data_IF_319150369030
#
_entry.id   IF_319150369030
#
_cell.length_a   1.000
_cell.length_b   1.000
_cell.length_c   1.000
_cell.angle_alpha   90.00
_cell.angle_beta   90.00
_cell.angle_gamma   90.00
#
_symmetry.space_group_name_H-M   'P 1'
#
loop_
_entity.id
_entity.type
_entity.pdbx_description
1 polymer ?
#
# COMPACT_ATOMS: atom_id res chain seq x y z
N UNK A 1 -1.70 -2.56 -12.34
CA UNK A 1 -2.61 -2.67 -11.05
C UNK A 1 -1.53 -2.97 -9.68
N UNK A 2 -1.31 -1.82 -9.00
CA UNK A 2 -0.63 -2.02 -8.03
C UNK A 2 -1.60 -2.52 -6.83
N UNK A 3 -1.95 -3.87 -6.56
CA UNK A 3 -2.34 -4.25 -5.47
C UNK A 3 -2.34 -3.76 -4.01
N UNK A 4 -3.49 -3.05 -3.83
CA UNK A 4 -3.53 -2.69 -2.16
C UNK A 4 -3.50 -3.77 -1.66
N UNK A 5 -1.90 -3.55 -0.66
CA UNK A 5 -1.12 -4.71 0.06
C UNK A 5 -2.26 -5.18 0.87
N UNK A 6 -2.39 -6.32 1.25
CA UNK A 6 -3.40 -7.05 2.43
C UNK A 6 -2.59 -5.93 3.59
N UNK A 7 -3.11 -5.25 4.01
CA UNK A 7 -2.33 -4.36 5.44
C UNK A 7 -1.60 -4.84 6.27
N UNK A 8 -2.51 -6.24 6.55
CA UNK A 8 -1.78 -7.16 7.75
C UNK A 8 -0.76 -8.08 7.34
N UNK A 9 -0.48 -8.66 5.88
CA UNK A 9 1.03 -9.11 5.66
C UNK A 9 2.43 -8.41 6.30
N UNK A 10 3.13 -9.18 6.38
CA UNK A 10 4.58 -9.44 7.27
C UNK A 10 5.25 -7.96 6.27
N UNK A 11 6.07 -7.27 7.02
CA UNK A 11 6.53 -5.86 6.42
C UNK A 11 7.76 -6.81 5.66
N UNK A 12 8.40 -7.78 5.68
CA UNK A 12 8.96 -8.44 4.67
C UNK A 12 8.69 -8.58 3.36
N UNK A 13 7.31 -8.75 3.21
CA UNK A 13 6.81 -8.90 1.71
C UNK A 13 6.96 -7.58 0.78
N UNK A 14 7.38 -6.67 1.73
CA UNK A 14 8.20 -5.24 0.50
C UNK A 14 9.18 -6.10 0.04
N UNK A 15 10.36 -6.87 0.35
CA UNK A 15 11.11 -6.91 0.11
C UNK A 15 11.27 -8.18 -1.01
N UNK A 16 10.02 -8.65 -1.27
CA UNK A 16 9.34 -9.39 -2.49
C UNK A 16 9.61 -8.49 -3.41
N UNK A 17 8.96 -7.28 -3.76
CA UNK A 17 9.37 -6.48 -4.72
C UNK A 17 10.60 -5.62 -5.07
N UNK A 18 11.82 -6.02 -4.57
CA UNK A 18 13.01 -5.53 -4.52
C UNK A 18 13.89 -7.03 -5.03
N UNK A 19 13.58 -7.41 -6.16
CA UNK A 19 14.29 -8.47 -7.18
C UNK A 19 15.37 -7.80 -7.68
N UNK A 20 16.83 -8.07 -7.38
CA UNK A 20 17.96 -7.13 -8.39
C UNK A 20 17.75 -7.71 -9.47
N UNK A 21 17.93 -6.62 -10.67
CA UNK A 21 18.18 -6.97 -12.23
C UNK A 21 16.83 -7.18 -12.94
N UNK A 22 15.49 -6.13 -12.59
CA UNK A 22 14.79 -6.27 -13.73
C UNK A 22 13.57 -4.90 -13.36
N UNK A 23 13.06 -4.43 -14.44
CA UNK A 23 12.56 -2.74 -14.20
C UNK A 23 11.25 -3.58 -14.18
N UNK A 24 10.77 -4.57 -14.20
CA UNK A 24 9.26 -4.75 -14.53
C UNK A 24 8.59 -6.31 -13.96
N UNK A 25 9.80 -6.79 -13.31
CA UNK A 25 8.80 -8.35 -12.93
C UNK A 25 9.00 -8.77 -11.48
N UNK A 26 7.61 -8.89 -11.34
CA UNK A 26 7.40 -9.24 -9.70
C UNK A 26 7.54 -10.78 -10.38
N UNK A 27 8.75 -11.23 -10.29
CA UNK A 27 9.68 -12.59 -10.27
C UNK A 27 10.78 -13.18 -10.09
N UNK A 28 10.80 -13.72 -9.70
CA UNK A 28 12.11 -14.28 -8.96
C UNK A 28 12.46 -15.84 -9.47
N UNK A 29 13.93 -16.06 -9.62
CA UNK A 29 13.78 -17.45 -9.72
C UNK A 29 14.37 -17.94 -8.30
N UNK A 30 13.52 -19.40 -8.02
CA UNK A 30 13.72 -19.99 -6.64
C UNK A 30 14.98 -20.32 -6.17
N UNK A 31 16.48 -20.16 -7.09
CA UNK A 31 17.76 -20.55 -6.77
C UNK A 31 17.91 -19.52 -6.14
N UNK A 32 17.60 -18.34 -6.42
CA UNK A 32 18.21 -17.34 -5.23
C UNK A 32 18.38 -17.38 -3.65
N UNK A 33 17.72 -18.54 -3.55
CA UNK A 33 17.49 -18.86 -1.57
C UNK A 33 18.94 -19.64 -1.74
N UNK A 34 19.48 -19.76 -2.49
CA UNK A 34 21.09 -20.56 -2.11
C UNK A 34 21.99 -19.79 -2.38
N UNK A 35 21.80 -18.51 -2.66
CA UNK A 35 22.76 -17.54 -3.32
C UNK A 35 23.08 -16.77 -2.25
N UNK A 36 24.12 -16.43 -1.37
CA UNK A 36 24.34 -15.67 0.04
C UNK A 36 24.93 -14.67 -0.58
N UNK A 37 25.73 -15.04 -2.22
CA UNK A 37 26.26 -13.48 -2.67
C UNK A 37 25.54 -12.60 -3.48
N UNK A 38 24.28 -12.58 -3.16
CA UNK A 38 23.21 -11.55 -3.78
C UNK A 38 22.45 -10.88 -2.57
N UNK A 39 23.26 -11.25 -0.89
CA UNK A 39 22.97 -10.55 0.09
C UNK A 39 21.55 -10.28 0.16
N UNK A 40 20.51 -11.14 -0.10
CA UNK A 40 19.42 -11.07 0.71
C UNK A 40 19.00 -11.56 1.93
N UNK A 41 17.58 -10.90 2.63
CA UNK A 41 17.53 -11.13 3.82
C UNK A 41 16.69 -12.19 3.81
N UNK A 42 17.18 -13.61 3.38
CA UNK A 42 16.25 -14.46 3.29
C UNK A 42 16.11 -15.10 4.33
N UNK A 43 16.87 -15.33 5.87
CA UNK A 43 16.74 -15.60 7.66
C UNK A 43 16.38 -14.48 8.09
N UNK A 44 16.48 -13.38 7.71
CA UNK A 44 15.80 -12.35 8.40
C UNK A 44 13.91 -12.62 8.83
N UNK A 45 13.60 -12.04 10.06
CA UNK A 45 12.37 -11.92 10.30
C UNK A 45 11.29 -11.54 9.58
N UNK A 46 10.83 -11.70 9.57
CA UNK A 46 9.29 -11.29 8.83
C UNK A 46 8.84 -10.11 9.21
N UNK A 47 8.85 -10.00 10.38
CA UNK A 47 7.60 -8.84 11.12
C UNK A 47 9.10 -7.67 11.62
N UNK A 48 8.47 -6.41 11.04
CA UNK A 48 8.82 -5.15 11.13
C UNK A 48 9.30 -5.02 13.21
N UNK A 49 10.26 -5.05 13.91
CA UNK A 49 10.30 -4.60 15.40
C UNK A 49 10.18 -2.70 15.13
N UNK A 50 8.75 -2.13 15.45
CA UNK A 50 9.05 -0.89 15.65
C UNK A 50 10.35 -0.32 16.30
N UNK A 51 11.32 -0.88 17.31
CA UNK A 51 12.26 -0.99 17.88
C UNK A 51 11.63 -0.17 19.79
N UNK A 52 12.97 0.28 20.36
CA UNK A 52 12.39 0.60 21.62
C UNK A 52 11.28 2.00 21.88
N UNK A 53 11.30 2.42 22.60
CA UNK A 53 9.94 3.31 22.62
C UNK A 53 10.94 4.59 23.03
N UNK A 54 11.95 4.13 23.74
CA UNK A 54 13.26 4.89 23.51
C UNK A 54 13.93 6.24 22.52
N UNK A 55 13.98 4.92 20.94
CA UNK A 55 14.04 5.84 20.23
C UNK A 55 13.35 6.83 19.86
N UNK A 56 12.06 6.15 19.97
CA UNK A 56 10.44 7.34 19.46
C UNK A 56 10.88 8.59 19.96
N UNK A 57 11.00 8.59 21.41
CA UNK A 57 11.11 9.58 21.84
C UNK A 57 12.65 10.69 21.21
N UNK A 58 13.48 9.91 20.95
CA UNK A 58 14.64 11.09 20.12
C UNK A 58 14.27 10.99 18.84
N UNK A 59 13.43 10.67 18.35
CA UNK A 59 13.06 10.97 16.91
C UNK A 59 12.06 12.00 16.89
N UNK A 60 11.20 12.53 17.90
CA UNK A 60 10.00 13.02 18.05
C UNK A 60 10.28 14.63 18.85
N UNK A 61 11.37 15.19 18.65
CA UNK A 61 11.66 16.83 18.92
C UNK A 61 10.53 17.21 18.99
N UNK A 62 9.99 17.87 19.96
CA UNK A 62 8.95 18.91 20.29
C UNK A 62 7.22 17.92 20.75
N UNK A 63 7.42 16.89 20.37
CA UNK A 63 6.50 16.45 21.11
C UNK A 63 6.33 16.16 22.40
N UNK A 64 5.29 15.51 23.50
CA UNK A 64 5.08 15.46 24.59
C UNK A 64 5.62 13.86 24.99
N UNK A 65 6.07 13.41 25.89
CA UNK A 65 6.44 11.95 25.96
C UNK A 65 5.31 11.48 26.33
N UNK A 66 4.07 11.87 26.76
CA UNK A 66 2.90 10.76 26.53
C UNK A 66 2.03 10.73 25.18
N UNK A 67 2.41 11.92 24.57
CA UNK A 67 1.90 11.73 22.95
C UNK A 67 2.60 10.69 22.04
N UNK A 68 4.17 10.44 22.36
CA UNK A 68 4.79 9.58 21.51
C UNK A 68 4.60 8.19 22.18
N UNK A 69 4.41 8.13 23.75
CA UNK A 69 4.19 7.00 24.20
C UNK A 69 2.81 6.39 23.90
N UNK A 70 1.34 7.41 23.67
CA UNK A 70 0.33 6.80 23.13
C UNK A 70 0.66 6.55 21.96
N UNK A 71 1.53 7.05 20.93
CA UNK A 71 1.49 6.44 19.33
C UNK A 71 2.40 5.55 19.46
N UNK A 72 3.19 5.40 20.27
CA UNK A 72 4.00 3.61 20.25
C UNK A 72 3.45 3.03 20.82
N UNK A 73 2.36 2.62 21.52
CA UNK A 73 1.52 2.36 22.21
C UNK A 73 0.43 1.55 21.02
N UNK A 74 -0.25 2.37 20.31
CA UNK A 74 -0.71 2.66 18.89
C UNK A 74 -0.23 1.53 18.08
N UNK A 75 1.34 1.87 17.68
CA UNK A 75 2.17 1.01 16.91
C UNK A 75 1.96 -0.58 16.88
N UNK A 76 2.44 -0.92 18.45
CA UNK A 76 2.19 -1.98 18.83
C UNK A 76 1.47 -2.75 18.93
N UNK A 77 0.07 -2.30 19.11
CA UNK A 77 -1.41 -2.48 19.24
C UNK A 77 -1.59 -3.18 17.84
N UNK A 78 -1.54 -1.89 16.59
CA UNK A 78 -2.06 -2.45 15.45
C UNK A 78 -0.81 -3.44 14.68
N UNK A 79 0.45 -3.84 15.13
CA UNK A 79 0.75 -4.84 15.03
C UNK A 79 0.98 -6.32 15.03
N UNK A 80 0.80 -6.03 16.69
CA UNK A 80 -0.25 -7.07 17.33
C UNK A 80 -1.00 -7.77 16.74
N UNK A 81 -2.56 -7.15 16.03
CA UNK A 81 -3.45 -7.20 15.24
C UNK A 81 -3.33 -8.05 14.15
N UNK A 82 -1.94 -7.11 13.65
CA UNK A 82 -1.77 -8.07 11.94
C UNK A 82 -0.73 -9.64 12.22
N UNK A 83 -0.36 -9.26 12.98
CA UNK A 83 0.37 -10.76 13.10
C UNK A 83 -0.76 -11.81 14.07
N UNK A 84 -1.74 -11.24 14.71
CA UNK A 84 -2.87 -12.06 15.20
C UNK A 84 -3.90 -12.50 13.69
N UNK A 85 -4.07 -11.47 12.78
CA UNK A 85 -4.80 -11.69 11.42
C UNK A 85 -4.27 -12.34 10.35
N UNK A 86 -2.76 -12.92 10.64
CA UNK A 86 -1.88 -13.35 9.59
C UNK A 86 -1.88 -14.85 10.01
N UNK A 87 -1.75 -14.72 11.42
CA UNK A 87 -1.19 -16.30 11.62
C UNK A 87 -2.75 -17.14 12.38
N UNK A 88 -3.52 -15.90 12.26
CA UNK A 88 -5.15 -16.92 12.33
C UNK A 88 -5.45 -17.50 10.45
N UNK A 89 -4.68 -16.68 9.66
CA UNK A 89 -4.87 -16.98 8.24
C UNK A 89 -4.51 -18.15 8.17
N UNK A 90 -3.14 -18.30 8.65
CA UNK A 90 -1.90 -19.54 7.82
C UNK A 90 -2.86 -21.02 9.24
N UNK A 91 -3.34 -20.59 10.37
CA UNK A 91 -4.06 -21.73 11.17
C UNK A 91 -5.42 -22.39 10.53
N UNK A 92 -5.71 -21.19 9.53
CA UNK A 92 -7.31 -21.81 8.77
C UNK A 92 -6.65 -22.55 7.60
N UNK A 93 -5.77 -22.26 6.99
CA UNK A 93 -5.32 -22.95 5.73
C UNK A 93 -4.12 -24.35 6.07
N UNK A 94 -4.14 -24.05 7.59
CA UNK A 94 -3.36 -24.93 7.57
C UNK A 94 -2.07 -25.37 7.77
N UNK A 95 -1.32 -24.08 7.25
CA UNK A 95 -0.06 -23.80 6.95
C UNK A 95 0.92 -22.94 8.82
N UNK A 96 2.13 -23.22 8.47
CA UNK A 96 3.36 -22.60 9.70
C UNK A 96 2.94 -21.36 9.61
N UNK A 97 3.20 -20.60 10.64
CA UNK A 97 3.24 -18.99 10.64
C UNK A 97 4.73 -19.15 10.16
N UNK A 98 5.19 -18.28 9.52
CA UNK A 98 6.53 -17.53 9.08
C UNK A 98 7.00 -17.28 9.96
N UNK A 99 8.21 -17.79 10.11
CA UNK A 99 9.18 -16.64 10.73
C UNK A 99 10.45 -15.66 10.10
N UNK A 100 10.59 -16.40 8.86
CA UNK A 100 12.04 -15.49 7.89
C UNK A 100 11.66 -15.26 6.57
N UNK A 101 12.00 -14.64 5.58
CA UNK A 101 11.50 -14.29 4.34
C UNK A 101 11.12 -15.75 3.43
N UNK A 102 11.92 -16.32 3.93
CA UNK A 102 11.84 -17.53 2.98
C UNK A 102 11.25 -18.97 3.37
N UNK A 103 10.41 -18.91 4.72
CA UNK A 103 9.29 -19.18 5.54
C UNK A 103 8.02 -18.13 4.50
N UNK A 104 8.16 -17.47 4.67
CA UNK A 104 6.82 -16.31 3.83
C UNK A 104 6.74 -16.42 2.41
N UNK A 105 7.82 -16.76 1.64
CA UNK A 105 7.87 -17.09 0.51
C UNK A 105 6.57 -18.45 0.27
N UNK A 106 7.62 -19.05 0.97
CA UNK A 106 6.80 -21.05 0.90
C UNK A 106 5.32 -21.18 1.54
N UNK A 107 4.94 -19.64 2.44
CA UNK A 107 3.56 -19.60 3.16
C UNK A 107 2.90 -18.98 2.03
N UNK A 108 3.75 -17.86 1.34
CA UNK A 108 2.71 -16.85 0.22
C UNK A 108 2.04 -17.62 -0.74
N UNK A 109 2.98 -18.98 -1.54
CA UNK A 109 3.12 -20.00 -2.28
C UNK A 109 1.45 -20.66 -1.63
N UNK A 110 2.02 -21.54 -0.77
CA UNK A 110 0.68 -22.28 -0.47
C UNK A 110 -0.80 -21.35 -0.20
N UNK A 111 -0.78 -20.05 0.19
CA UNK A 111 -2.09 -19.45 0.55
C UNK A 111 -2.40 -19.02 -1.17
N UNK A 112 -1.49 -19.10 -1.94
CA UNK A 112 -1.78 -18.83 -3.51
C UNK A 112 -1.39 -17.44 -4.08
N UNK A 113 -1.19 -16.45 -3.30
CA UNK A 113 -0.61 -15.31 -3.31
C UNK A 113 0.69 -15.12 -4.45
N UNK A 114 1.42 -16.46 -3.95
CA UNK A 114 3.06 -16.55 -4.82
C UNK A 114 2.07 -18.05 -5.57
N UNK A 115 2.83 -17.73 -7.17
CA UNK A 115 2.81 -19.00 -7.54
C UNK A 115 4.75 -19.30 -8.13
N UNK A 116 4.42 -21.09 -8.51
CA UNK A 116 5.76 -21.14 -8.85
C UNK A 116 5.22 -21.67 -10.21
N UNK A 117 6.32 -21.21 -11.84
CA UNK A 117 6.46 -21.60 -12.68
C UNK A 117 7.47 -22.10 -13.22
N UNK A 118 7.60 -22.68 -13.91
CA UNK A 118 8.64 -23.43 -15.17
C UNK A 118 9.05 -22.37 -15.77
N UNK A 119 10.36 -21.79 -15.40
CA UNK A 119 10.48 -20.86 -16.68
C UNK A 119 11.77 -21.11 -17.17
N UNK A 120 12.30 -19.97 -17.94
CA UNK A 120 13.43 -20.62 -19.03
C UNK A 120 14.20 -21.58 -18.27
N UNK A 121 14.71 -22.56 -19.02
CA UNK A 121 15.90 -23.61 -18.91
C UNK A 121 15.35 -24.62 -17.80
N UNK A 122 14.22 -24.46 -17.73
CA UNK A 122 13.59 -25.45 -16.74
C UNK A 122 13.51 -24.78 -15.39
N UNK A 123 14.02 -24.16 -14.81
CA UNK A 123 14.39 -23.24 -13.44
C UNK A 123 13.12 -22.95 -12.81
N UNK A 124 12.31 -22.92 -11.21
CA UNK A 124 11.41 -22.60 -10.84
C UNK A 124 11.48 -21.42 -10.85
N UNK A 125 10.91 -20.55 -11.21
CA UNK A 125 10.62 -18.92 -10.50
C UNK A 125 9.18 -19.02 -9.92
N UNK A 126 9.27 -18.12 -8.94
CA UNK A 126 8.40 -17.66 -7.83
C UNK A 126 7.67 -16.30 -8.87
N UNK A 127 6.44 -15.78 -9.24
CA UNK A 127 5.46 -14.89 -9.37
C UNK A 127 4.69 -14.65 -8.49
N UNK A 128 4.27 -13.14 -8.64
CA UNK A 128 3.07 -12.73 -7.91
C UNK A 128 2.01 -13.18 -8.48
N UNK A 129 0.77 -13.57 -8.06
CA UNK A 129 -0.58 -13.95 -8.75
C UNK A 129 -1.52 -12.59 -8.72
N UNK A 130 -1.03 -11.95 -8.84
CA UNK A 130 -1.86 -10.22 -9.21
C UNK A 130 -3.08 -10.57 -10.16
N UNK A 131 -3.47 -11.11 -10.76
CA UNK A 131 -4.86 -11.88 -11.53
C UNK A 131 -5.72 -11.98 -10.83
N UNK A 132 -5.14 -12.44 -9.55
CA UNK A 132 -6.22 -12.80 -7.88
C UNK A 132 -6.47 -11.54 -7.32
N UNK A 133 -7.73 -11.01 -6.75
CA UNK A 133 -7.58 -10.01 -5.83
C UNK A 133 -7.34 -10.95 -4.58
N UNK A 134 -5.84 -10.61 -3.63
CA UNK A 134 -5.58 -11.52 -2.31
C UNK A 134 -7.04 -11.70 -1.32
N UNK A 135 -8.00 -10.95 -1.28
CA UNK A 135 -8.93 -10.88 -0.48
C UNK A 135 -10.18 -12.02 -1.18
N UNK A 136 -9.98 -12.54 -2.30
CA UNK A 136 -11.00 -13.22 -2.47
C UNK A 136 -10.12 -15.13 -2.80
N UNK A 137 -8.79 -15.11 -2.49
CA UNK A 137 -7.90 -16.43 -2.35
C UNK A 137 -7.22 -16.82 -0.27
N UNK A 138 -7.19 -15.72 0.14
CA UNK A 138 -6.85 -15.95 1.77
C UNK A 138 -8.08 -16.42 2.22
N UNK A 139 -7.58 -17.59 3.35
CA UNK A 139 -8.81 -17.59 4.21
C UNK A 139 -9.43 -17.06 5.14
N UNK A 140 -9.70 -15.95 4.69
CA UNK A 140 -10.52 -14.83 5.43
C UNK A 140 -12.00 -15.44 5.42
N UNK A 141 -12.97 -14.76 6.66
CA UNK A 141 -13.97 -14.89 7.34
C UNK A 141 -14.67 -13.68 6.05
N UNK A 142 -15.73 -13.69 5.56
CA UNK A 142 -16.09 -12.43 4.91
C UNK A 142 -16.51 -11.22 5.35
N UNK A 143 -16.60 -11.18 7.06
CA UNK A 143 -16.16 -9.74 7.54
C UNK A 143 -14.47 -9.69 7.38
N UNK A 144 -14.22 -10.23 8.11
CA UNK A 144 -12.21 -9.58 7.61
C UNK A 144 -12.32 -9.44 6.31
N UNK A 145 -12.44 -9.98 4.93
CA UNK A 145 -12.71 -9.56 3.81
C UNK A 145 -13.09 -8.07 3.59
N UNK A 146 -14.63 -7.69 4.03
CA UNK A 146 -15.28 -6.68 3.67
C UNK A 146 -14.45 -5.76 4.44
N UNK A 147 -13.69 -5.98 5.64
CA UNK A 147 -13.26 -4.77 6.05
C UNK A 147 -11.88 -3.98 5.69
N UNK A 148 -11.12 -5.26 5.53
CA UNK A 148 -9.92 -5.15 4.95
C UNK A 148 -10.22 -4.29 3.42
N UNK A 149 -10.98 -4.68 2.36
CA UNK A 149 -11.62 -4.14 1.30
C UNK A 149 -11.97 -2.49 1.66
N UNK A 150 -12.65 -2.56 2.64
CA UNK A 150 -13.37 -0.56 3.02
C UNK A 150 -11.82 0.08 3.32
N UNK A 151 -10.54 -0.62 4.21
CA UNK A 151 -9.79 -0.14 4.35
C UNK A 151 -8.70 0.03 3.24
N UNK A 152 -8.49 -0.61 1.93
CA UNK A 152 -8.50 -0.51 0.98
C UNK A 152 -8.58 0.73 -0.16
N UNK A 153 -10.06 1.14 0.36
CA UNK A 153 -10.87 1.74 -0.34
C UNK A 153 -10.45 3.08 -0.30
N UNK A 154 -10.53 3.62 1.49
CA UNK A 154 -10.18 4.72 2.02
C UNK A 154 -8.79 5.18 1.94
N UNK A 155 -7.26 3.82 1.71
CA UNK A 155 -6.54 4.19 1.10
C UNK A 155 -6.11 5.17 -0.06
N UNK A 156 -6.85 4.12 -0.84
CA UNK A 156 -7.18 4.78 -2.34
C UNK A 156 -7.42 6.09 -2.14
N UNK A 157 -8.46 6.53 -1.52
CA UNK A 157 -9.13 7.97 -1.55
C UNK A 157 -7.63 9.01 -0.90
N UNK A 158 -6.91 8.68 -0.06
CA UNK A 158 -5.41 9.38 0.64
C UNK A 158 -4.71 9.26 -0.66
N UNK A 159 -4.48 8.16 -1.24
CA UNK A 159 -3.59 8.19 -2.22
C UNK A 159 -4.28 9.83 -3.30
N UNK A 160 -5.24 9.51 -3.89
CA UNK A 160 -5.93 10.36 -4.74
C UNK A 160 -5.70 11.75 -3.99
N UNK A 161 -6.16 12.40 -3.14
CA UNK A 161 -5.39 13.30 -2.02
C UNK A 161 -3.71 13.62 -2.20
N UNK A 162 -3.20 12.75 -2.04
CA UNK A 162 -1.73 13.06 -2.38
C UNK A 162 -1.31 13.24 -3.87
N UNK A 163 -1.93 12.78 -4.46
CA UNK A 163 -1.32 12.91 -6.12
C UNK A 163 -2.39 14.36 -6.53
N UNK A 164 -3.46 15.04 -5.99
CA UNK A 164 -3.97 15.88 -6.00
C UNK A 164 -3.12 17.17 -5.48
N UNK A 165 -2.52 17.28 -4.39
CA UNK A 165 -1.57 17.91 -3.74
C UNK A 165 -0.38 17.95 -4.93
N UNK A 166 0.66 16.81 -4.82
CA UNK A 166 1.18 17.05 -5.96
C UNK A 166 1.35 17.28 -7.13
N UNK A 167 0.21 17.72 -7.75
CA UNK A 167 -0.68 18.10 -9.44
C UNK A 167 -1.22 19.67 -8.97
N UNK A 168 -1.12 19.98 -7.98
CA UNK A 168 -1.49 21.13 -7.56
C UNK A 168 -0.21 22.24 -7.36
N UNK A 169 0.27 21.32 -6.71
CA UNK A 169 2.21 21.83 -6.33
C UNK A 169 2.88 22.18 -8.19
N UNK A 170 2.55 21.11 -8.75
CA UNK A 170 3.06 21.44 -9.84
C UNK A 170 2.46 22.77 -10.98
N UNK A 171 1.29 22.59 -11.06
CA UNK A 171 0.45 23.74 -12.16
C UNK A 171 0.58 25.54 -10.62
N UNK A 172 0.79 24.65 -9.54
CA UNK A 172 1.24 26.28 -8.91
C UNK A 172 2.41 26.39 -8.00
N UNK A 173 3.40 26.24 -8.48
CA UNK A 173 4.85 26.08 -7.50
C UNK A 173 4.99 27.20 -6.49
N UNK A 174 4.31 28.55 -6.43
CA UNK A 174 4.66 29.61 -5.69
C UNK A 174 3.60 29.63 -4.42
N UNK A 175 2.46 27.82 -4.60
CA UNK A 175 1.31 28.24 -3.97
C UNK A 175 0.40 29.04 -4.00
N UNK A 176 -0.70 28.63 -3.20
CA UNK A 176 -2.27 29.27 -3.63
C UNK A 176 -2.95 28.76 -5.02
N UNK A 177 -4.57 28.60 -4.44
CA UNK A 177 -4.90 28.15 -5.40
C UNK A 177 -6.11 27.34 -5.08
N UNK A 178 -7.70 27.37 -6.05
CA UNK A 178 -8.47 26.54 -5.05
C UNK A 178 -8.99 25.35 -6.34
N UNK A 179 -8.21 25.08 -7.30
CA UNK A 179 -8.69 24.29 -8.58
C UNK A 179 -7.50 23.57 -8.84
N UNK A 180 -7.52 22.24 -9.17
CA UNK A 180 -6.63 21.24 -10.14
C UNK A 180 -7.28 21.33 -10.99
N UNK A 181 -6.71 21.40 -12.17
CA UNK A 181 -6.90 20.74 -13.65
C UNK A 181 -6.56 19.24 -13.78
N UNK A 182 -7.30 18.57 -13.98
CA UNK A 182 -6.80 17.12 -13.87
C UNK A 182 -7.26 16.22 -15.16
N UNK A 183 -6.82 14.87 -15.16
CA UNK A 183 -7.57 13.46 -15.89
C UNK A 183 -7.10 12.80 -15.15
N UNK A 184 -8.02 11.48 -15.28
CA UNK A 184 -7.87 10.40 -14.54
C UNK A 184 -6.59 9.49 -14.99
N UNK A 185 -6.42 9.79 -16.15
CA UNK A 185 -4.91 9.32 -16.49
C UNK A 185 -3.83 9.67 -15.95
N UNK A 186 -3.67 11.33 -16.08
CA UNK A 186 -2.50 12.05 -15.39
C UNK A 186 -2.63 11.79 -13.35
N UNK A 187 -3.47 11.78 -12.84
CA UNK A 187 -4.11 11.34 -11.06
C UNK A 187 -3.69 10.25 -11.42
N UNK A 188 -4.22 9.06 -12.21
CA UNK A 188 -3.40 7.66 -11.98
C UNK A 188 -2.28 7.18 -12.24
N UNK A 189 -1.28 7.96 -13.15
CA UNK A 189 -0.02 7.83 -12.82
C UNK A 189 0.58 8.48 -11.82
N UNK A 190 0.16 9.42 -10.84
CA UNK A 190 0.69 9.56 -10.24
C UNK A 190 0.86 8.91 -8.92
N UNK A 191 -0.44 8.21 -8.81
CA UNK A 191 -0.48 7.38 -7.73
C UNK A 191 -0.30 5.79 -8.01
N UNK A 192 -0.01 5.38 -8.91
CA UNK A 192 -0.23 4.15 -9.55
C UNK A 192 -1.02 3.26 -9.91
N UNK A 193 -2.44 3.78 -10.02
CA UNK A 193 -3.94 3.43 -10.01
C UNK A 193 -4.07 3.41 -11.83
N UNK A 194 -4.86 2.92 -11.91
CA UNK A 194 -5.71 2.56 -13.57
C UNK A 194 -6.38 3.84 -13.33
N UNK A 195 -7.24 4.34 -14.44
CA UNK A 195 -8.06 5.10 -14.40
C UNK A 195 -9.30 5.00 -13.88
N UNK A 196 -10.03 3.52 -13.84
CA UNK A 196 -11.10 3.09 -13.52
C UNK A 196 -10.74 3.01 -11.56
N UNK A 197 -9.99 2.79 -11.40
CA UNK A 197 -9.18 3.05 -9.57
C UNK A 197 -9.44 4.26 -9.46
N UNK A 198 -8.81 5.23 -10.23
CA UNK A 198 -8.94 6.61 -10.27
C UNK A 198 -9.78 7.38 -9.84
N UNK A 199 -10.76 7.03 -10.81
CA UNK A 199 -12.22 7.27 -10.41
C UNK A 199 -13.29 7.27 -9.62
N UNK A 200 -13.00 5.59 -8.64
CA UNK A 200 -13.63 5.56 -7.41
C UNK A 200 -12.75 6.07 -5.95
N UNK A 201 -11.45 6.52 -6.12
CA UNK A 201 -10.50 6.98 -5.25
C UNK A 201 -10.88 7.97 -5.23
N UNK A 202 -11.29 9.04 -6.06
CA UNK A 202 -11.35 10.00 -5.89
C UNK A 202 -13.19 10.70 -5.67
N UNK A 203 -13.84 10.09 -6.57
CA UNK A 203 -15.01 9.82 -5.55
C UNK A 203 -15.65 9.72 -4.22
N UNK A 204 -14.77 8.54 -3.93
CA UNK A 204 -14.21 8.82 -2.53
C UNK A 204 -14.01 10.07 -1.54
N UNK A 205 -12.95 10.25 -1.86
CA UNK A 205 -12.05 11.77 -1.66
C UNK A 205 -12.91 12.74 -1.54
N UNK A 206 -13.76 13.08 -2.97
CA UNK A 206 -14.70 14.10 -2.62
C UNK A 206 -16.67 13.82 -2.20
N UNK A 207 -16.54 12.88 -1.43
CA UNK A 207 -17.54 12.32 -0.43
C UNK A 207 -17.40 13.07 0.98
N UNK A 208 -16.13 12.23 1.58
CA UNK A 208 -15.31 12.52 2.84
C UNK A 208 -14.72 13.61 3.18
N UNK A 209 -14.57 14.37 2.02
CA UNK A 209 -13.86 15.74 2.52
C UNK A 209 -14.53 16.80 1.53
N UNK A 210 -16.19 17.72 2.41
CA UNK A 210 -16.39 18.94 1.95
C UNK A 210 -15.79 19.85 1.15
N UNK A 211 -14.64 20.02 1.27
CA UNK A 211 -13.74 20.97 1.05
C UNK A 211 -13.42 20.58 -0.46
N UNK A 212 -13.21 19.32 -0.87
CA UNK A 212 -12.84 18.76 -2.37
C UNK A 212 -14.14 18.59 -3.32
N UNK A 213 -14.57 18.91 -3.93
CA UNK A 213 -15.47 18.82 -5.22
C UNK A 213 -15.03 19.08 -6.97
N UNK A 214 -15.44 17.75 -7.53
CA UNK A 214 -15.55 17.90 -8.75
C UNK A 214 -16.36 19.51 -9.47
N UNK A 215 -16.03 20.07 -10.35
CA UNK A 215 -16.77 21.05 -11.04
C UNK A 215 -18.03 21.01 -12.05
N UNK A 216 -19.24 21.60 -11.18
CA UNK A 216 -20.56 21.30 -11.31
C UNK A 216 -20.58 21.20 -13.15
N UNK A 217 -21.26 19.97 -12.98
CA UNK A 217 -21.78 19.33 -14.32
C UNK A 217 -20.71 18.05 -15.31
N UNK A 218 -19.38 18.03 -14.34
CA UNK A 218 -18.99 16.80 -14.81
C UNK A 218 -19.06 15.91 -14.00
N UNK A 219 -19.30 14.56 -14.55
CA UNK A 219 -19.39 13.05 -13.98
C UNK A 219 -18.43 12.37 -13.89
N UNK A 220 -18.06 12.10 -12.85
CA UNK A 220 -16.79 11.37 -12.65
C UNK A 220 -17.01 9.60 -13.33
N UNK A 221 -18.57 9.26 -13.45
CA UNK A 221 -18.88 7.98 -13.89
C UNK A 221 -18.94 8.19 -15.24
N UNK A 222 -18.92 9.35 -16.28
CA UNK A 222 -18.69 9.19 -17.48
C UNK A 222 -17.94 10.09 -18.00
N UNK A 223 -16.64 10.60 -17.57
CA UNK A 223 -15.93 11.02 -18.04
C UNK A 223 -14.75 10.55 -18.61
N UNK A 224 -14.63 10.88 -19.17
CA UNK A 224 -13.03 10.43 -20.75
C UNK A 224 -11.96 9.87 -19.62
N UNK A 225 -11.04 9.39 -19.58
CA UNK A 225 -9.38 9.15 -19.04
C UNK A 225 -8.79 9.57 -19.50
N UNK A 226 -8.63 10.31 -20.50
CA UNK A 226 -8.16 11.72 -21.05
C UNK A 226 -8.29 13.15 -21.00
N UNK A 227 -9.67 12.94 -20.61
CA UNK A 227 -10.75 13.92 -20.64
C UNK A 227 -10.24 15.11 -19.38
N UNK A 228 -9.97 16.53 -19.56
CA UNK A 228 -9.59 17.61 -18.75
C UNK A 228 -11.10 17.87 -17.79
N UNK A 229 -10.96 17.76 -16.61
CA UNK A 229 -12.36 18.62 -15.11
C UNK A 229 -11.18 18.99 -14.59
N UNK A 230 -11.98 20.10 -13.68
CA UNK A 230 -11.35 20.83 -12.74
C UNK A 230 -12.01 20.11 -11.25
N UNK A 231 -10.54 19.86 -10.48
CA UNK A 231 -11.61 19.73 -8.95
C UNK A 231 -11.12 21.03 -8.34
N UNK A 232 -12.34 21.80 -7.45
CA UNK A 232 -11.94 22.53 -6.47
C UNK A 232 -11.38 21.77 -5.46
N UNK A 233 -10.18 22.08 -4.87
CA UNK A 233 -9.66 22.19 -3.38
C UNK A 233 -8.57 22.95 -3.22
N UNK A 234 -8.89 23.33 -2.06
CA UNK A 234 -7.77 24.74 -1.44
C UNK A 234 -6.45 23.98 -1.33
N UNK A 235 -5.35 24.64 -1.96
CA UNK A 235 -3.87 23.78 -2.27
C UNK A 235 -3.28 23.97 -0.80
N UNK A 236 -3.50 25.08 -0.20
CA UNK A 236 -3.19 25.01 1.17
C UNK A 236 -3.20 23.77 2.23
N UNK A 237 -4.32 23.71 2.00
CA UNK A 237 -5.61 22.49 2.71
C UNK A 237 -4.93 21.36 2.05
N UNK A 238 -5.04 21.06 0.93
CA UNK A 238 -4.10 19.88 -0.24
C UNK A 238 -2.67 18.98 0.94
N UNK A 239 -1.81 20.43 0.73
CA UNK A 239 -0.49 20.70 1.46
C UNK A 239 -0.69 20.43 2.87
N UNK A 240 -1.49 20.63 3.98
CA UNK A 240 -1.48 20.28 5.64
C UNK A 240 -1.86 18.92 5.31
N UNK A 241 -2.98 18.45 4.83
CA UNK A 241 -3.75 17.10 4.71
C UNK A 241 -3.33 16.17 4.46
N UNK A 242 -2.32 16.37 3.25
CA UNK A 242 -1.74 14.55 2.62
C UNK A 242 -0.25 15.69 2.29
N UNK A 243 0.11 16.03 3.65
CA UNK A 243 1.82 16.57 3.63
C UNK A 243 2.37 15.25 3.55
N UNK A 244 2.34 14.20 3.27
CA UNK A 244 3.17 13.10 2.76
C UNK A 244 3.28 12.87 1.26
N UNK A 245 4.41 12.39 0.68
CA UNK A 245 4.90 12.03 -0.49
C UNK A 245 3.87 10.67 -1.01
N UNK A 246 4.03 9.91 -0.55
CA UNK A 246 3.51 8.44 -0.51
C UNK A 246 2.85 7.61 0.27
N UNK A 247 1.90 6.95 0.26
CA UNK A 247 1.11 5.89 1.00
C UNK A 247 2.30 5.76 2.34
N UNK A 248 2.59 5.92 3.03
CA UNK A 248 3.11 5.54 4.43
C UNK A 248 2.66 3.84 4.23
N UNK A 249 3.68 2.77 4.02
CA UNK A 249 3.22 1.47 4.38
C UNK A 249 2.53 1.10 5.29
N UNK A 250 1.41 -0.06 5.28
CA UNK A 250 0.64 -0.08 6.57
C UNK A 250 1.58 -0.48 7.81
N UNK A 251 2.45 -0.69 7.94
CA UNK A 251 3.47 -0.64 8.98
C UNK A 251 4.37 0.37 9.54
N UNK A 252 4.07 1.43 8.47
CA UNK A 252 4.68 2.78 9.20
C UNK A 252 3.31 3.95 9.30
N UNK A 253 1.69 3.02 8.60
CA UNK A 253 0.64 4.07 9.02
C UNK A 253 -0.08 3.55 10.00
N UNK A 254 -0.92 4.15 10.66
CA UNK A 254 -2.10 4.23 11.67
C UNK A 254 -3.14 4.35 10.97
#
# INVERSE_FOLDING_TARGET
MHPSWVRWLPCAVASLRVVPDDEDAPRFPRSWYDRPELGLPWDEPVWCDPGPVEEWFEQSPGHSEEEVRSHYDQVVEARTRRIETFTECCSRAGIPVPLTLRHLVDCLIALGVLDEVTGPDGETWVIAQFAANPLDILPLTPTEAAEEAAAQMLERGVLAGIGLRRLAEEQAPDGGGTTVRVTLRRLGDEIGLTPAATRLALDLIAAEESWISVEPGVSLLTVGPDEVFLIRADHSLLAQVYDMDELIAPEHMI
#
